data_IF_812231923146
#
_entry.id   IF_812231923146
#
_cell.length_a   1.000
_cell.length_b   1.000
_cell.length_c   1.000
_cell.angle_alpha   90.00
_cell.angle_beta   90.00
_cell.angle_gamma   90.00
#
_symmetry.space_group_name_H-M   'P 1'
#
loop_
_entity.id
_entity.type
_entity.pdbx_description
1 polymer ?
#
# COMPACT_ATOMS: atom_id res chain seq x y z
N UNK A 1 39.36 6.85 10.25
CA UNK A 1 40.20 5.10 10.73
C UNK A 1 39.33 4.57 10.54
N UNK A 2 39.80 3.64 9.73
CA UNK A 2 38.79 1.66 9.83
C UNK A 2 39.82 1.52 11.18
N UNK A 3 38.63 1.32 12.19
CA UNK A 3 39.35 0.30 13.37
C UNK A 3 39.00 -0.93 12.75
N UNK A 4 40.36 -1.70 13.36
CA UNK A 4 40.53 -3.23 13.07
C UNK A 4 39.80 -4.04 14.13
N UNK A 5 39.05 -5.05 13.08
CA UNK A 5 38.28 -6.15 13.96
C UNK A 5 39.12 -6.53 15.18
N UNK A 6 38.66 -6.68 16.56
CA UNK A 6 39.70 -7.00 17.71
C UNK A 6 39.55 -8.41 18.04
N UNK A 7 38.31 -8.88 17.21
CA UNK A 7 38.57 -10.72 17.39
C UNK A 7 40.03 -11.13 16.39
N UNK A 8 40.31 -10.57 15.39
CA UNK A 8 41.48 -10.67 14.67
C UNK A 8 42.65 -10.26 15.47
N UNK A 9 42.65 -9.45 16.56
CA UNK A 9 44.25 -9.47 16.97
C UNK A 9 44.48 -10.32 18.00
N UNK A 10 45.88 -10.30 17.94
CA UNK A 10 46.34 -11.83 18.58
C UNK A 10 47.27 -10.88 19.35
N UNK A 11 47.45 -11.82 20.73
CA UNK A 11 48.36 -11.26 21.59
C UNK A 11 49.73 -10.82 21.05
N UNK A 12 50.61 -9.80 21.23
CA UNK A 12 51.47 -9.00 21.08
C UNK A 12 52.37 -10.26 22.32
N UNK A 13 53.40 -10.61 22.14
CA UNK A 13 54.62 -11.19 23.13
C UNK A 13 55.62 -9.98 23.65
N UNK A 14 54.97 -9.85 24.98
CA UNK A 14 55.75 -9.21 25.30
C UNK A 14 57.17 -9.14 25.84
N UNK A 15 57.53 -10.53 25.67
CA UNK A 15 58.84 -11.36 26.49
C UNK A 15 60.08 -11.10 24.94
N UNK A 16 59.75 -10.12 23.64
CA UNK A 16 60.03 -9.39 22.84
C UNK A 16 60.99 -8.73 23.42
N UNK A 17 62.71 -8.51 21.85
CA UNK A 17 63.17 -7.67 22.21
C UNK A 17 63.02 -6.37 22.22
N UNK A 18 62.01 -5.91 21.50
CA UNK A 18 61.31 -4.88 21.30
C UNK A 18 60.15 -3.57 22.19
N UNK A 19 59.97 -4.49 23.24
CA UNK A 19 59.60 -4.28 24.21
C UNK A 19 60.21 -4.09 25.41
N UNK A 20 61.92 -4.42 25.42
CA UNK A 20 62.47 -4.57 26.38
C UNK A 20 62.63 -3.07 27.03
N UNK A 21 62.75 -1.71 26.29
CA UNK A 21 62.87 -0.41 26.65
C UNK A 21 61.65 -0.22 27.96
N UNK A 22 60.57 -0.30 27.27
CA UNK A 22 59.01 -0.25 28.06
C UNK A 22 59.00 -1.57 29.05
N UNK A 23 59.41 -2.42 29.71
CA UNK A 23 59.75 -3.74 30.43
C UNK A 23 60.82 -2.87 31.23
N UNK A 24 62.11 -1.81 31.01
CA UNK A 24 63.21 -1.89 31.92
C UNK A 24 62.52 -0.50 32.92
N UNK A 25 61.64 0.19 32.24
CA UNK A 25 61.27 1.11 33.44
C UNK A 25 60.33 0.85 34.35
N UNK A 26 59.79 -0.43 34.19
CA UNK A 26 58.72 -1.54 35.28
C UNK A 26 59.83 -2.12 35.92
N UNK A 27 60.99 -2.67 35.36
CA UNK A 27 61.82 -3.74 36.25
C UNK A 27 62.21 -2.36 37.48
N UNK A 28 63.02 -1.16 36.95
CA UNK A 28 63.26 -0.45 37.67
C UNK A 28 62.46 -0.01 39.31
N UNK A 29 61.28 -0.36 38.63
CA UNK A 29 60.32 0.14 39.90
C UNK A 29 60.35 -1.22 40.95
N UNK A 30 60.99 -2.35 40.63
CA UNK A 30 61.44 -3.54 41.41
C UNK A 30 60.55 -4.31 40.74
N UNK A 31 60.08 -5.06 39.38
CA UNK A 31 59.51 -5.72 39.14
C UNK A 31 59.87 -6.45 38.54
N UNK A 32 59.97 -8.08 38.59
CA UNK A 32 61.00 -9.17 37.09
C UNK A 32 60.42 -8.83 36.39
N UNK A 33 60.81 -9.71 35.38
CA UNK A 33 60.72 -9.52 33.84
C UNK A 33 59.58 -10.11 32.68
N UNK A 34 59.40 -11.45 34.05
CA UNK A 34 58.44 -12.24 33.87
C UNK A 34 57.22 -11.56 34.46
N UNK A 35 57.15 -10.90 35.61
CA UNK A 35 55.99 -10.29 36.38
C UNK A 35 55.59 -9.17 35.60
N UNK A 36 56.24 -8.47 34.68
CA UNK A 36 55.82 -7.21 34.01
C UNK A 36 55.23 -7.81 32.60
N UNK A 37 55.90 -9.09 32.19
CA UNK A 37 55.37 -9.22 30.77
C UNK A 37 54.01 -10.20 30.66
N UNK A 38 53.87 -10.74 32.40
CA UNK A 38 52.60 -11.30 32.67
C UNK A 38 51.55 -10.34 33.02
N UNK A 39 52.01 -9.00 33.48
CA UNK A 39 50.68 -7.94 33.57
C UNK A 39 50.81 -7.34 32.32
N UNK A 40 51.27 -7.01 31.42
CA UNK A 40 50.84 -6.43 30.47
C UNK A 40 49.98 -7.64 29.40
N UNK A 41 50.13 -9.23 29.81
CA UNK A 41 49.49 -9.80 28.94
C UNK A 41 47.70 -10.00 29.50
N UNK A 42 47.54 -9.86 31.29
CA UNK A 42 46.29 -9.16 31.11
C UNK A 42 45.72 -8.07 30.69
N UNK A 43 46.97 -6.91 31.10
CA UNK A 43 45.85 -5.99 30.74
C UNK A 43 45.78 -6.09 29.36
N UNK A 44 46.32 -6.29 28.29
CA UNK A 44 45.73 -6.68 26.84
C UNK A 44 44.51 -7.25 26.65
N UNK A 45 44.90 -8.53 27.01
CA UNK A 45 43.66 -9.22 27.24
C UNK A 45 42.47 -8.73 27.56
N UNK A 46 42.30 -7.83 28.65
CA UNK A 46 41.17 -7.09 29.44
C UNK A 46 40.59 -5.95 28.54
N UNK A 47 41.42 -5.52 27.95
CA UNK A 47 41.48 -4.28 26.79
C UNK A 47 40.94 -4.68 25.63
N UNK A 48 41.41 -6.02 25.19
CA UNK A 48 40.87 -6.68 23.83
C UNK A 48 39.54 -7.10 24.14
N UNK A 49 39.01 -7.85 24.89
CA UNK A 49 37.93 -8.28 25.03
C UNK A 49 37.08 -7.11 25.49
N UNK A 50 36.87 -5.55 26.18
CA UNK A 50 36.36 -4.92 26.29
C UNK A 50 36.12 -3.90 25.09
N UNK A 51 37.03 -4.23 23.50
CA UNK A 51 37.06 -3.77 22.26
C UNK A 51 36.34 -4.56 21.74
N UNK A 52 36.16 -5.70 21.90
CA UNK A 52 35.14 -6.39 20.92
C UNK A 52 34.12 -6.71 21.54
N UNK A 53 33.39 -6.29 22.78
CA UNK A 53 32.43 -5.85 23.75
C UNK A 53 31.64 -4.65 22.48
N UNK A 54 32.86 -3.37 22.78
CA UNK A 54 32.38 -2.18 21.73
C UNK A 54 31.95 -3.09 20.17
N UNK A 55 32.82 -3.78 19.63
CA UNK A 55 32.85 -4.16 18.74
C UNK A 55 31.35 -4.78 18.10
N UNK A 56 30.78 -5.47 19.23
CA UNK A 56 29.89 -6.45 19.31
C UNK A 56 28.90 -5.37 18.99
N UNK A 57 28.44 -4.13 20.21
CA UNK A 57 27.14 -3.42 20.30
C UNK A 57 27.40 -2.28 18.58
N UNK A 58 28.57 -2.10 18.31
CA UNK A 58 28.16 -1.56 16.93
C UNK A 58 27.52 -1.91 15.52
N UNK A 59 28.27 -3.85 15.88
CA UNK A 59 27.77 -4.74 14.81
C UNK A 59 26.16 -4.72 14.72
N UNK A 60 25.68 -5.03 16.27
CA UNK A 60 24.05 -5.13 16.51
C UNK A 60 23.53 -3.62 15.95
N UNK A 61 24.06 -2.95 16.67
CA UNK A 61 23.04 -1.21 16.25
C UNK A 61 23.36 -1.08 14.97
N UNK A 62 24.32 -1.29 14.17
CA UNK A 62 23.84 -1.54 12.66
C UNK A 62 22.98 -2.09 12.02
N UNK A 63 22.96 -3.43 12.30
CA UNK A 63 22.62 -4.55 12.11
C UNK A 63 20.50 -3.14 12.37
N UNK A 64 20.46 -3.29 13.44
CA UNK A 64 18.91 -2.73 13.68
C UNK A 64 18.91 -1.41 13.19
N UNK A 65 19.94 -0.67 12.84
CA UNK A 65 19.98 0.27 11.58
C UNK A 65 19.36 -0.11 10.52
N UNK A 66 19.78 -1.19 9.87
CA UNK A 66 18.70 -1.85 8.41
C UNK A 66 17.86 -2.15 8.85
N UNK A 67 17.75 -3.13 9.64
CA UNK A 67 16.31 -3.48 9.99
C UNK A 67 15.20 -2.12 10.17
N UNK A 68 15.43 -1.37 10.79
CA UNK A 68 14.91 -0.38 11.07
C UNK A 68 14.37 0.18 9.55
N UNK A 69 15.57 0.24 8.33
CA UNK A 69 15.05 1.15 7.30
C UNK A 69 14.38 0.22 6.28
N UNK A 70 14.52 -1.12 6.59
CA UNK A 70 14.10 -1.98 5.56
C UNK A 70 12.39 -2.33 6.22
N UNK A 71 12.31 -2.14 7.20
CA UNK A 71 10.93 -2.30 8.25
C UNK A 71 9.77 -0.51 7.94
N UNK A 72 10.64 0.24 7.35
CA UNK A 72 9.91 1.66 7.16
C UNK A 72 10.02 1.65 5.51
N UNK A 73 10.89 1.10 4.91
CA UNK A 73 10.76 0.49 3.46
C UNK A 73 9.30 0.18 2.70
N UNK A 74 9.45 -1.13 3.89
CA UNK A 74 8.17 -1.72 3.87
C UNK A 74 6.93 -1.19 4.08
N UNK A 75 6.77 -0.62 4.92
CA UNK A 75 5.71 0.24 5.33
C UNK A 75 5.19 1.60 4.58
N UNK A 76 6.08 2.37 3.66
CA UNK A 76 6.00 3.11 2.46
C UNK A 76 5.62 2.74 1.45
N UNK A 77 6.06 1.17 1.59
CA UNK A 77 5.73 0.08 -0.02
C UNK A 77 4.05 0.06 0.41
N UNK A 78 3.91 -0.50 1.58
CA UNK A 78 2.55 -0.53 1.77
C UNK A 78 1.63 0.14 1.92
N UNK A 79 2.13 1.58 2.29
CA UNK A 79 1.28 2.77 2.29
C UNK A 79 0.63 3.38 0.83
N UNK A 80 1.85 3.26 0.12
CA UNK A 80 2.00 3.53 -1.56
C UNK A 80 0.90 2.49 -2.21
N UNK A 81 0.64 1.15 -1.64
CA UNK A 81 -0.49 0.29 -2.10
C UNK A 81 -1.44 0.31 -1.94
N UNK A 82 -2.05 0.58 -0.94
CA UNK A 82 -3.12 0.92 0.13
C UNK A 82 -3.61 2.35 -0.87
N UNK A 83 -2.76 3.44 -0.86
CA UNK A 83 -3.54 4.47 -1.73
C UNK A 83 -3.62 4.65 -3.33
N UNK A 84 -2.88 3.68 -3.34
CA UNK A 84 -3.25 3.26 -5.06
C UNK A 84 -4.29 2.50 -5.20
N UNK A 85 -4.60 1.48 -4.07
CA UNK A 85 -5.98 0.50 -4.27
C UNK A 85 -7.10 1.32 -4.21
N UNK A 86 -7.30 2.35 -3.10
CA UNK A 86 -8.12 3.36 -2.92
C UNK A 86 -8.65 4.64 -4.29
N UNK A 87 -7.49 5.17 -4.54
CA UNK A 87 -7.92 5.57 -6.14
C UNK A 87 -8.49 4.38 -7.37
N UNK A 88 -8.27 3.68 -7.33
CA UNK A 88 -8.68 2.54 -8.12
C UNK A 88 -10.09 2.23 -7.81
N UNK A 89 -10.70 2.50 -6.10
CA UNK A 89 -11.53 1.78 -6.24
C UNK A 89 -13.01 2.89 -6.32
N UNK A 90 -11.90 4.66 -6.49
CA UNK A 90 -13.01 5.54 -6.24
C UNK A 90 -13.30 6.02 -7.76
N UNK A 91 -11.86 5.19 -8.77
CA UNK A 91 -12.39 5.84 -10.35
C UNK A 91 -13.30 4.95 -10.63
N UNK A 92 -13.48 3.25 -10.16
CA UNK A 92 -14.10 1.73 -10.36
C UNK A 92 -15.47 2.81 -9.95
N UNK A 93 -15.96 3.60 -8.84
CA UNK A 93 -17.01 4.21 -8.22
C UNK A 93 -17.83 5.22 -9.18
N UNK A 94 -16.49 6.36 -9.47
CA UNK A 94 -17.14 7.22 -10.27
C UNK A 94 -16.99 7.17 -11.69
N UNK A 95 -16.29 5.73 -12.20
CA UNK A 95 -17.17 5.10 -13.91
C UNK A 95 -18.70 5.04 -13.55
N UNK A 96 -18.57 3.73 -12.90
CA UNK A 96 -20.00 3.07 -12.49
C UNK A 96 -21.26 4.34 -12.51
N UNK A 97 -20.43 5.24 -11.67
CA UNK A 97 -21.87 6.51 -11.32
C UNK A 97 -21.96 7.08 -12.89
N UNK A 98 -21.03 7.19 -13.47
CA UNK A 98 -20.78 8.17 -14.69
C UNK A 98 -21.54 7.09 -15.95
N UNK A 99 -21.26 5.69 -15.92
CA UNK A 99 -22.10 4.73 -16.78
C UNK A 99 -23.61 4.98 -16.66
N UNK A 100 -24.07 5.15 -14.76
CA UNK A 100 -25.36 5.20 -14.73
C UNK A 100 -26.04 6.54 -14.88
N UNK A 101 -25.57 7.61 -14.97
CA UNK A 101 -25.83 8.73 -15.02
C UNK A 101 -25.80 9.44 -16.90
N UNK A 102 -24.97 8.21 -17.81
CA UNK A 102 -25.26 7.86 -19.06
C UNK A 102 -26.53 7.70 -19.72
N UNK A 103 -26.68 6.43 -18.86
CA UNK A 103 -27.75 6.09 -18.82
C UNK A 103 -29.24 6.09 -18.88
N UNK A 104 -29.22 6.58 -17.71
CA UNK A 104 -30.63 8.14 -17.32
C UNK A 104 -30.71 8.74 -18.02
N UNK A 105 -29.45 9.37 -18.24
CA UNK A 105 -29.70 10.63 -19.13
C UNK A 105 -30.24 10.03 -20.71
N UNK A 106 -29.66 9.30 -21.59
CA UNK A 106 -30.16 8.50 -22.63
C UNK A 106 -31.63 8.15 -22.44
N UNK A 107 -31.84 7.45 -21.55
CA UNK A 107 -33.88 6.74 -20.77
C UNK A 107 -33.97 8.57 -21.01
N UNK A 108 -33.95 9.53 -20.33
CA UNK A 108 -34.07 11.03 -20.47
C UNK A 108 -34.55 11.40 -21.39
N UNK A 109 -33.86 11.53 -22.26
CA UNK A 109 -33.84 11.97 -24.40
C UNK A 109 -35.01 11.00 -24.91
N UNK A 110 -34.97 9.76 -24.65
CA UNK A 110 -36.02 8.79 -25.50
C UNK A 110 -37.09 9.41 -24.97
N UNK A 111 -37.46 9.67 -23.62
CA UNK A 111 -38.78 10.55 -22.82
C UNK A 111 -39.30 11.86 -23.07
N UNK A 112 -38.24 12.48 -24.24
CA UNK A 112 -38.51 13.87 -24.69
C UNK A 112 -38.49 13.87 -26.05
N UNK A 113 -38.08 12.49 -26.81
CA UNK A 113 -38.81 12.76 -27.65
C UNK A 113 -40.74 13.47 -28.40
N UNK A 114 -40.88 14.15 -28.58
CA UNK A 114 -42.54 14.30 -29.42
C UNK A 114 -43.67 13.24 -29.62
N UNK A 115 -42.38 11.86 -30.20
CA UNK A 115 -43.31 10.91 -30.58
C UNK A 115 -43.24 9.90 -29.56
N UNK A 116 -42.73 9.80 -28.30
CA UNK A 116 -42.54 8.68 -27.58
C UNK A 116 -44.23 8.84 -26.53
N UNK A 117 -44.79 7.72 -26.55
CA UNK A 117 -46.00 7.40 -25.79
C UNK A 117 -45.63 6.38 -25.01
N UNK A 118 -46.14 6.79 -23.34
CA UNK A 118 -45.94 5.65 -22.36
C UNK A 118 -47.50 5.26 -22.11
N UNK A 119 -47.27 3.80 -21.87
CA UNK A 119 -48.69 3.07 -21.45
C UNK A 119 -48.78 3.39 -20.25
N UNK A 120 -50.15 3.73 -19.64
CA UNK A 120 -50.18 3.42 -18.36
C UNK A 120 -51.15 2.26 -17.90
N UNK A 121 -51.12 1.32 -17.21
CA UNK A 121 -52.04 0.71 -16.13
C UNK A 121 -53.21 1.15 -15.95
N UNK A 122 -53.82 0.88 -16.19
CA UNK A 122 -55.68 1.22 -15.59
C UNK A 122 -55.88 0.01 -15.06
N UNK A 123 -56.67 0.37 -14.17
CA UNK A 123 -57.76 -1.01 -13.37
C UNK A 123 -58.68 -2.09 -13.71
N UNK A 124 -59.19 -1.07 -15.54
CA UNK A 124 -59.96 -1.70 -15.77
C UNK A 124 -59.61 -2.44 -17.14
N UNK A 125 -58.40 -2.71 -17.43
CA UNK A 125 -57.43 -3.47 -18.52
C UNK A 125 -57.51 -2.94 -19.90
N UNK A 126 -58.07 -1.60 -19.47
CA UNK A 126 -58.24 -0.56 -20.89
C UNK A 126 -56.70 0.33 -20.47
N UNK A 127 -55.30 -0.41 -21.20
CA UNK A 127 -54.28 0.88 -21.36
C UNK A 127 -54.21 2.13 -22.24
N UNK A 128 -53.74 3.13 -20.92
CA UNK A 128 -53.83 4.25 -21.30
C UNK A 128 -52.09 4.93 -22.47
N UNK A 129 -52.37 5.27 -23.46
CA UNK A 129 -51.73 5.83 -24.45
C UNK A 129 -51.23 7.23 -24.07
N UNK A 130 -50.13 7.99 -23.41
CA UNK A 130 -50.25 9.37 -23.19
C UNK A 130 -48.60 9.91 -23.71
N UNK A 131 -48.29 11.37 -24.39
CA UNK A 131 -47.28 11.34 -25.06
C UNK A 131 -46.81 11.55 -23.62
N UNK A 132 -45.06 10.53 -23.84
CA UNK A 132 -44.13 10.90 -22.78
C UNK A 132 -43.95 12.07 -21.76
N UNK A 133 -43.82 13.50 -22.44
CA UNK A 133 -43.63 14.75 -22.45
C UNK A 133 -45.28 14.89 -21.20
N UNK A 134 -46.11 14.26 -21.30
CA UNK A 134 -47.20 14.42 -20.49
C UNK A 134 -47.71 13.87 -19.43
N UNK A 135 -46.66 12.96 -19.14
CA UNK A 135 -46.47 12.36 -17.63
C UNK A 135 -45.69 13.22 -16.37
N UNK A 136 -46.27 13.62 -15.52
CA UNK A 136 -46.06 14.99 -14.68
C UNK A 136 -44.92 14.02 -13.63
N UNK A 137 -44.69 12.45 -13.51
CA UNK A 137 -43.78 11.81 -12.77
C UNK A 137 -43.70 10.66 -13.09
N UNK A 138 -42.28 10.70 -13.62
CA UNK A 138 -42.05 10.02 -14.92
C UNK A 138 -41.48 8.70 -14.22
N UNK A 139 -41.21 8.51 -12.66
CA UNK A 139 -40.50 7.86 -11.55
C UNK A 139 -42.10 6.57 -11.50
N UNK A 140 -43.44 7.11 -11.48
CA UNK A 140 -44.63 6.68 -10.99
C UNK A 140 -45.22 5.42 -11.82
N UNK A 141 -44.43 5.40 -13.08
CA UNK A 141 -45.17 4.80 -14.42
C UNK A 141 -44.02 3.97 -14.90
N UNK A 142 -44.18 2.88 -14.45
CA UNK A 142 -43.49 1.28 -15.16
C UNK A 142 -43.27 1.73 -16.65
N UNK A 143 -42.40 1.67 -17.02
CA UNK A 143 -41.55 1.97 -18.00
C UNK A 143 -41.74 0.52 -18.94
N UNK A 144 -42.24 0.60 -20.04
CA UNK A 144 -42.08 -1.01 -20.22
C UNK A 144 -41.37 -1.00 -22.05
N UNK A 145 -39.99 -1.32 -21.83
CA UNK A 145 -39.22 -1.13 -23.56
C UNK A 145 -40.55 -2.03 -24.27
N UNK A 146 -40.21 -1.59 -25.47
CA UNK A 146 -40.66 -2.74 -26.75
C UNK A 146 -40.56 -3.72 -26.26
N UNK A 147 -39.43 -4.36 -26.56
CA UNK A 147 -38.76 -5.62 -26.22
C UNK A 147 -39.75 -6.64 -24.90
N UNK A 148 -40.09 -6.25 -23.98
CA UNK A 148 -40.49 -6.66 -23.14
C UNK A 148 -42.33 -6.63 -23.34
N UNK A 149 -42.84 -6.39 -24.00
CA UNK A 149 -44.47 -6.10 -24.34
C UNK A 149 -45.13 -7.85 -24.31
N UNK A 150 -46.09 -7.63 -23.80
CA UNK A 150 -46.65 -9.36 -24.25
C UNK A 150 -47.50 -9.50 -25.51
N UNK A 151 -47.79 -10.26 -26.48
CA UNK A 151 -48.09 -10.33 -27.18
C UNK A 151 -50.07 -9.16 -27.77
N UNK A 152 -50.31 -8.80 -26.51
CA UNK A 152 -51.78 -8.43 -26.29
C UNK A 152 -51.06 -7.19 -26.51
N UNK A 153 -50.65 -6.61 -25.49
CA UNK A 153 -50.12 -5.27 -25.52
C UNK A 153 -48.96 -4.66 -26.66
N UNK A 154 -48.28 -5.57 -27.41
CA UNK A 154 -47.81 -5.29 -28.57
C UNK A 154 -49.18 -5.12 -29.52
N UNK A 155 -50.10 -5.71 -29.78
CA UNK A 155 -51.39 -5.75 -30.43
C UNK A 155 -51.99 -4.32 -30.68
N UNK A 156 -52.24 -3.83 -29.23
CA UNK A 156 -52.17 -1.79 -28.65
C UNK A 156 -51.80 -1.28 -29.12
N UNK A 157 -50.48 -1.49 -28.89
CA UNK A 157 -49.14 -0.36 -29.49
C UNK A 157 -48.89 -0.18 -30.68
N UNK A 158 -49.17 -1.76 -31.68
CA UNK A 158 -48.58 -1.36 -32.76
C UNK A 158 -49.55 -0.08 -34.17
N UNK A 159 -50.86 0.21 -33.55
CA UNK A 159 -51.20 1.24 -34.58
C UNK A 159 -50.16 2.47 -34.21
N UNK A 160 -49.54 2.68 -33.11
CA UNK A 160 -49.10 3.70 -32.18
C UNK A 160 -47.83 3.74 -32.96
N UNK A 161 -47.39 2.59 -32.81
CA UNK A 161 -45.66 2.62 -33.86
C UNK A 161 -45.78 2.78 -35.19
N UNK A 162 -46.58 2.78 -35.69
CA UNK A 162 -46.68 3.18 -37.29
C UNK A 162 -46.99 4.43 -37.67
N UNK A 163 -48.00 5.04 -36.72
CA UNK A 163 -48.41 6.35 -36.56
C UNK A 163 -46.51 7.37 -36.51
N UNK A 164 -46.40 6.96 -35.22
CA UNK A 164 -44.53 7.26 -35.19
C UNK A 164 -43.41 7.52 -35.78
N UNK A 165 -43.61 6.47 -37.42
CA UNK A 165 -42.21 6.32 -37.90
C UNK A 165 -42.52 7.68 -39.55
#
# INVERSE_FOLDING_TARGET
MLQENPNLAVQPDFTLQEHQLARQQLVDGGFTDDQVACSLAVLWTLANNADKERWNLRQECLQEAREREEEEEEQCQQVCQEEAEAVHLEDRKKNKMAQYTTQKLKAGDYLAEPDTMVMLPSSEGLHSWIPAAAVKDPKAAPIVRDEHLSWEEFNEAAPHMVTSM
#
